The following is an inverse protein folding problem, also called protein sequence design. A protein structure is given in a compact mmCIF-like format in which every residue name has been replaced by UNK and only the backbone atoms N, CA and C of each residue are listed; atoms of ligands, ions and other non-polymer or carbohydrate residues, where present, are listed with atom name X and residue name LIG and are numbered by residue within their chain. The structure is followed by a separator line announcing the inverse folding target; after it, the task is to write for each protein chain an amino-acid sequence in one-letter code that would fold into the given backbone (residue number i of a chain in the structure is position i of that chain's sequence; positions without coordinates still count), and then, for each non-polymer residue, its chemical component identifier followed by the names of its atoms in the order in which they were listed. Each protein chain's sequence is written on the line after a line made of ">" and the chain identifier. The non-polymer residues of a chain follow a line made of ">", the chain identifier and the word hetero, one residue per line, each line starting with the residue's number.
data_IF_611480540875
#
_entry.id   IF_611480540875
#
_cell.length_a   1.000
_cell.length_b   1.000
_cell.length_c   1.000
_cell.angle_alpha   90.00
_cell.angle_beta   90.00
_cell.angle_gamma   90.00
#
_symmetry.space_group_name_H-M   'P 1'
#
loop_
_entity.id
_entity.type
_entity.pdbx_description
1 polymer ?
#
# COMPACT_ATOMS: atom_id res chain seq x y z
N UNK A 1 -18.93 -11.39 -2.58
CA UNK A 1 -19.54 -10.00 -2.64
C UNK A 1 -18.99 -9.31 -3.79
N UNK A 2 -20.06 -8.75 -4.93
CA UNK A 2 -18.80 -8.08 -5.57
C UNK A 2 -18.52 -6.67 -5.35
N UNK A 3 -17.30 -6.55 -6.10
CA UNK A 3 -16.14 -5.15 -5.29
C UNK A 3 -16.97 -3.71 -5.28
N UNK A 4 -18.38 -3.37 -5.54
CA UNK A 4 -18.65 -2.38 -5.75
C UNK A 4 -19.50 -2.18 -4.63
N UNK A 5 -20.16 -3.19 -4.31
CA UNK A 5 -20.68 -3.64 -2.89
C UNK A 5 -19.59 -3.40 -1.67
N UNK A 6 -18.28 -3.58 -2.07
CA UNK A 6 -17.41 -3.24 -0.54
C UNK A 6 -17.46 -2.24 -1.05
N UNK A 7 -17.15 -0.99 -2.37
CA UNK A 7 -16.60 0.22 -2.52
C UNK A 7 -17.86 1.18 -0.92
N UNK A 8 -18.73 0.56 -1.32
CA UNK A 8 -19.76 1.22 -1.10
C UNK A 8 -19.60 1.59 0.77
N UNK A 9 -19.37 0.15 0.99
CA UNK A 9 -19.38 -0.23 2.80
C UNK A 9 -17.59 0.94 3.34
N UNK A 10 -16.40 1.08 2.68
CA UNK A 10 -15.54 1.69 2.94
C UNK A 10 -15.96 3.43 2.65
N UNK A 11 -17.47 3.70 1.97
CA UNK A 11 -17.63 5.28 1.41
C UNK A 11 -17.83 5.16 3.32
N UNK A 12 -19.19 4.92 3.24
CA UNK A 12 -19.52 4.65 4.78
C UNK A 12 -18.57 4.34 6.10
N UNK A 13 -17.93 3.14 5.60
CA UNK A 13 -16.52 4.04 7.75
C UNK A 13 -16.05 5.17 7.19
N UNK A 14 -15.58 5.76 5.82
CA UNK A 14 -14.60 6.97 6.06
C UNK A 14 -15.37 8.25 6.18
N UNK A 15 -16.58 7.81 5.74
CA UNK A 15 -17.84 9.45 6.47
C UNK A 15 -18.08 9.69 8.34
N UNK A 16 -18.04 7.85 8.34
CA UNK A 16 -17.84 7.74 9.94
C UNK A 16 -17.07 8.67 10.73
N UNK A 17 -15.47 7.90 10.01
CA UNK A 17 -14.27 8.06 10.81
C UNK A 17 -13.62 9.20 10.17
N UNK A 18 -13.70 10.47 10.74
CA UNK A 18 -13.44 11.59 10.06
C UNK A 18 -11.59 12.18 9.97
N UNK A 19 -11.53 11.18 11.34
CA UNK A 19 -9.82 11.08 12.04
C UNK A 19 -8.74 10.10 11.08
N UNK A 20 -9.75 9.44 10.18
CA UNK A 20 -8.48 8.37 9.62
C UNK A 20 -7.66 8.53 8.86
N UNK A 21 -6.47 9.54 9.56
CA UNK A 21 -5.37 9.93 8.41
C UNK A 21 -4.48 9.26 9.38
N UNK A 22 -3.67 8.91 7.96
CA UNK A 22 -2.12 7.79 8.07
C UNK A 22 -1.39 8.68 7.91
N UNK A 23 0.10 9.32 8.94
CA UNK A 23 1.23 9.67 8.22
C UNK A 23 1.95 8.30 7.89
N UNK A 24 2.70 8.45 6.43
CA UNK A 24 3.50 7.75 6.00
C UNK A 24 4.89 7.92 5.55
N UNK A 25 4.97 8.56 6.16
CA UNK A 25 7.10 8.75 6.38
C UNK A 25 7.34 7.61 6.64
N UNK A 26 7.36 6.23 7.44
CA UNK A 26 7.91 5.49 7.51
C UNK A 26 7.84 4.39 5.68
N UNK A 27 6.47 5.00 4.95
CA UNK A 27 6.25 3.89 4.18
C UNK A 27 6.98 4.51 3.17
N UNK A 28 6.89 5.61 3.01
CA UNK A 28 7.45 6.71 1.81
C UNK A 28 9.04 6.02 2.05
N UNK A 29 9.77 5.96 3.60
CA UNK A 29 11.04 5.89 3.54
C UNK A 29 11.74 4.46 3.01
N UNK A 30 10.10 3.47 3.18
CA UNK A 30 10.60 2.02 2.73
C UNK A 30 10.84 1.58 1.04
N UNK A 31 9.81 2.80 0.09
CA UNK A 31 9.63 2.35 -0.68
C UNK A 31 10.89 3.19 -1.59
N UNK A 32 11.21 4.61 -0.97
CA UNK A 32 12.31 5.90 -1.43
C UNK A 32 13.29 4.07 -1.38
N UNK A 33 14.05 3.65 -0.67
CA UNK A 33 14.82 2.16 -0.50
C UNK A 33 15.31 1.37 -1.25
N UNK A 34 13.72 1.18 -1.86
CA UNK A 34 13.77 -0.02 -2.87
C UNK A 34 14.30 0.99 -4.42
N UNK A 35 13.79 1.68 -4.46
CA UNK A 35 13.93 2.53 -5.86
C UNK A 35 15.39 2.45 -6.73
N UNK A 36 15.56 1.84 -7.98
CA UNK A 36 17.09 2.16 -8.26
C UNK A 36 16.66 2.16 -9.56
N UNK A 37 15.91 3.02 -10.09
CA UNK A 37 15.49 3.70 -11.04
C UNK A 37 15.05 4.51 -11.24
N UNK A 38 15.26 5.88 -12.11
CA UNK A 38 14.37 7.34 -12.34
C UNK A 38 12.58 7.12 -12.29
N UNK A 39 12.25 8.00 -11.55
CA UNK A 39 10.97 7.93 -10.89
C UNK A 39 10.39 9.76 -11.82
N UNK A 40 9.49 9.50 -12.47
CA UNK A 40 8.64 11.47 -12.84
C UNK A 40 7.61 11.42 -12.16
N UNK A 41 6.57 10.46 -12.04
CA UNK A 41 5.33 9.93 -11.76
C UNK A 41 5.00 8.79 -10.83
N UNK A 42 4.40 8.97 -9.67
CA UNK A 42 3.55 8.09 -8.76
C UNK A 42 2.51 8.43 -8.82
N UNK A 43 1.70 7.02 -8.47
CA UNK A 43 0.15 6.71 -7.86
C UNK A 43 0.55 5.99 -7.05
N UNK A 44 -0.57 7.20 -5.96
CA UNK A 44 -1.20 6.10 -5.08
C UNK A 44 -2.30 5.52 -4.75
N UNK A 45 -1.87 3.76 -5.16
CA UNK A 45 -3.40 3.32 -5.41
C UNK A 45 -4.37 2.51 -4.50
N UNK A 46 -5.25 2.95 -4.04
CA UNK A 46 -6.05 2.67 -2.96
C UNK A 46 -5.81 4.04 -1.53
N UNK A 47 -5.56 5.01 -2.32
CA UNK A 47 -4.73 6.38 -1.11
C UNK A 47 -5.66 6.03 0.07
N UNK A 48 -6.63 5.70 0.14
CA UNK A 48 -7.88 6.39 1.61
C UNK A 48 -7.63 7.41 1.68
N UNK A 49 -7.25 8.05 3.00
CA UNK A 49 -6.94 9.57 3.86
C UNK A 49 -5.42 9.52 3.86
N UNK A 50 -4.19 8.54 3.56
CA UNK A 50 -3.16 9.23 3.38
C UNK A 50 -2.54 9.42 2.56
N UNK A 51 -1.61 10.60 3.41
CA UNK A 51 -0.75 11.69 2.52
C UNK A 51 0.84 10.96 1.93
N UNK A 52 0.46 9.78 1.36
CA UNK A 52 2.06 8.70 0.74
C UNK A 52 2.26 9.90 -0.74
N UNK A 53 1.14 10.11 -1.60
CA UNK A 53 1.22 11.08 -2.53
C UNK A 53 1.62 12.25 -2.17
N UNK A 54 1.47 12.86 -1.05
CA UNK A 54 2.36 14.44 -1.18
C UNK A 54 3.60 14.14 -0.40
N UNK A 55 3.50 13.28 0.38
CA UNK A 55 5.22 12.78 0.44
C UNK A 55 6.32 12.80 -0.48
N UNK A 56 5.81 12.12 -1.79
CA UNK A 56 6.43 12.06 -2.59
C UNK A 56 6.47 13.23 -3.34
N UNK A 57 5.44 13.83 -3.20
CA UNK A 57 5.34 15.37 -4.10
C UNK A 57 6.62 16.04 -3.71
N UNK A 58 6.63 15.95 -2.27
CA UNK A 58 7.11 17.30 -1.66
C UNK A 58 8.60 16.63 -1.76
N UNK A 59 9.06 15.02 -1.78
CA UNK A 59 10.64 15.04 -1.36
C UNK A 59 11.28 14.91 -2.40
N UNK A 60 10.42 14.54 -3.61
CA UNK A 60 11.11 14.21 -5.15
C UNK A 60 10.90 14.99 -5.94
N UNK A 61 9.54 15.91 -5.83
CA UNK A 61 8.85 16.89 -6.85
C UNK A 61 8.70 16.57 -8.13
N UNK A 62 8.35 15.30 -7.99
CA UNK A 62 7.78 14.35 -9.18
C UNK A 62 6.24 14.74 -9.67
N UNK A 63 5.49 14.12 -10.34
CA UNK A 63 3.70 14.47 -10.79
C UNK A 63 3.40 13.07 -9.75
N UNK A 64 2.37 13.41 -8.76
CA UNK A 64 1.70 12.51 -8.02
C UNK A 64 0.10 12.28 -8.60
N UNK A 65 -0.64 10.93 -8.18
CA UNK A 65 -2.07 10.82 -9.03
C UNK A 65 -2.06 10.25 -7.60
N UNK A 66 -3.55 10.45 -7.18
CA UNK A 66 -3.90 9.75 -5.79
C UNK A 66 -5.49 9.01 -6.76
N UNK A 67 -5.63 7.60 -6.19
CA UNK A 67 -6.74 7.22 -6.73
C UNK A 67 -7.35 6.27 -5.42
N UNK A 68 -8.69 6.28 -4.81
CA UNK A 68 -9.40 5.34 -4.04
C UNK A 68 -11.14 5.21 -4.66
N UNK A 69 -11.04 4.30 -4.87
CA UNK A 69 -13.14 3.70 -5.54
C UNK A 69 -13.86 4.53 -4.38
N UNK A 70 -13.50 4.42 -3.16
CA UNK A 70 -14.75 4.66 -1.91
C UNK A 70 -14.13 6.20 -1.72
N UNK A 71 -13.33 7.38 -2.25
CA UNK A 71 -13.23 8.63 -2.06
C UNK A 71 -13.60 9.32 -3.34
N UNK A 72 -14.71 10.62 -3.15
CA UNK A 72 -15.44 10.63 -4.43
C UNK A 72 -14.02 11.92 -4.93
N UNK A 73 -13.50 12.52 -4.39
CA UNK A 73 -12.51 13.59 -4.71
C UNK A 73 -11.46 12.26 -5.68
N UNK A 74 -10.81 11.43 -5.09
CA UNK A 74 -10.06 10.38 -6.23
C UNK A 74 -10.61 8.93 -6.93
N UNK A 75 -12.04 9.01 -6.81
CA UNK A 75 -12.83 8.05 -7.29
C UNK A 75 -12.80 7.52 -9.02
N UNK A 76 -11.82 8.46 -9.61
CA UNK A 76 -11.29 8.51 -11.54
C UNK A 76 -10.01 8.42 -11.38
N UNK A 77 -9.65 7.32 -12.11
CA UNK A 77 -8.80 7.08 -12.59
C UNK A 77 -8.75 7.20 -14.35
N UNK A 78 -7.75 7.82 -14.99
CA UNK A 78 -7.74 7.61 -16.69
C UNK A 78 -7.11 6.44 -16.87
N UNK A 79 -8.17 5.93 -17.53
CA UNK A 79 -7.45 4.41 -18.21
C UNK A 79 -6.50 4.72 -19.02
N UNK A 80 -6.09 5.65 -19.69
CA UNK A 80 -4.76 5.56 -20.83
C UNK A 80 -3.77 6.45 -19.81
N UNK A 81 -3.76 6.29 -18.17
CA UNK A 81 -2.64 6.74 -17.42
C UNK A 81 -1.67 5.98 -17.37
N UNK A 82 -0.61 6.40 -17.49
CA UNK A 82 0.85 5.32 -17.47
C UNK A 82 1.85 6.53 -16.28
N UNK A 83 2.24 5.66 -15.22
CA UNK A 83 2.83 6.55 -14.47
C UNK A 83 4.17 5.37 -13.92
N UNK A 84 5.48 5.73 -13.48
CA UNK A 84 6.48 5.45 -13.36
C UNK A 84 6.63 4.01 -12.30
N UNK A 85 5.47 4.52 -11.27
CA UNK A 85 5.54 3.89 -9.47
C UNK A 85 4.09 3.92 -9.25
N UNK A 86 3.54 3.02 -8.53
CA UNK A 86 2.23 2.78 -8.06
C UNK A 86 2.76 2.30 -6.94
N UNK A 87 2.32 3.00 -5.86
CA UNK A 87 2.34 2.28 -4.58
C UNK A 87 0.85 1.69 -3.96
N UNK A 88 0.60 0.29 -3.71
CA UNK A 88 -0.58 -0.33 -3.18
C UNK A 88 -0.14 -0.84 -1.73
N UNK A 89 -0.84 0.23 -0.70
CA UNK A 89 -0.46 -0.26 0.32
C UNK A 89 -1.95 -0.59 1.38
N UNK A 90 -1.95 -1.29 2.09
CA UNK A 90 -3.06 -1.65 2.76
C UNK A 90 -4.31 -1.77 1.88
N UNK A 91 -4.59 -2.68 1.15
CA UNK A 91 -5.60 -2.39 -0.02
C UNK A 91 -5.92 -3.95 -0.64
N UNK A 92 -4.78 -4.51 -1.06
CA UNK A 92 -5.17 -6.10 -1.69
C UNK A 92 -5.72 -7.23 -0.80
N UNK A 93 -5.55 -7.32 0.49
CA UNK A 93 -6.27 -7.80 1.94
C UNK A 93 -7.67 -7.56 1.33
N UNK A 94 -8.06 -6.38 1.32
CA UNK A 94 -9.69 -5.52 0.94
C UNK A 94 -10.60 -6.47 0.14
N UNK A 95 -9.50 -6.67 -1.22
CA UNK A 95 -10.25 -7.09 -2.24
C UNK A 95 -10.62 -8.83 -2.40
N UNK A 96 -12.14 -8.64 -2.90
CA UNK A 96 -12.19 -10.18 -2.52
C UNK A 96 -11.64 -11.06 -3.56
N UNK A 97 -11.29 -12.47 -3.49
CA UNK A 97 -10.48 -13.20 -3.95
C UNK A 97 -10.59 -13.15 -5.22
N UNK A 98 -11.40 -13.42 -5.19
CA UNK A 98 -11.95 -13.17 -7.30
C UNK A 98 -11.83 -12.64 -8.40
N UNK A 99 -11.62 -11.04 -7.40
CA UNK A 99 -11.50 -10.00 -8.25
C UNK A 99 -9.88 -9.36 -7.89
N UNK A 100 -9.14 -10.03 -7.33
CA UNK A 100 -7.70 -9.93 -6.70
C UNK A 100 -6.54 -9.95 -8.56
N UNK A 101 -7.12 -10.76 -8.92
CA UNK A 101 -6.55 -11.10 -10.52
C UNK A 101 -6.48 -10.13 -11.42
N UNK A 102 -8.04 -9.12 -11.80
CA UNK A 102 -8.61 -8.15 -12.08
C UNK A 102 -7.84 -6.61 -11.82
N UNK A 103 -7.53 -6.67 -10.47
CA UNK A 103 -7.18 -5.18 -9.92
C UNK A 103 -5.45 -5.41 -10.27
N UNK A 104 -4.61 -6.44 -10.39
CA UNK A 104 -3.58 -6.46 -10.65
C UNK A 104 -2.91 -6.57 -12.30
N UNK A 105 -4.14 -7.11 -12.88
CA UNK A 105 -4.47 -6.60 -14.45
C UNK A 105 -4.28 -5.15 -15.11
N UNK A 106 -5.35 -4.83 -14.12
CA UNK A 106 -5.74 -2.89 -14.15
C UNK A 106 -4.24 -2.23 -13.67
N UNK A 107 -3.70 -2.43 -12.38
CA UNK A 107 -2.36 -1.95 -12.46
C UNK A 107 -1.28 -2.08 -13.19
N UNK A 108 -1.41 -3.95 -14.15
CA UNK A 108 -0.26 -3.67 -14.98
C UNK A 108 -0.12 -2.90 -16.03
N UNK A 109 -1.26 -2.65 -16.17
CA UNK A 109 -1.47 -1.88 -17.43
C UNK A 109 -0.95 -0.56 -16.98
N UNK A 110 -0.94 0.14 -15.55
CA UNK A 110 -0.50 0.92 -16.01
C UNK A 110 0.90 1.60 -15.51
N UNK A 111 1.43 0.39 -14.69
CA UNK A 111 2.92 0.54 -14.14
C UNK A 111 3.54 -0.29 -14.32
N UNK A 112 4.52 -0.78 -14.57
CA UNK A 112 5.39 -2.23 -14.32
C UNK A 112 6.41 -1.65 -12.90
N UNK A 113 6.01 -1.38 -12.64
CA UNK A 113 6.78 -1.15 -11.08
C UNK A 113 5.89 -0.59 -9.75
N UNK A 114 5.69 -1.49 -9.19
CA UNK A 114 4.89 -1.61 -7.89
C UNK A 114 5.32 -1.83 -6.67
N UNK A 115 5.19 -1.05 -6.34
CA UNK A 115 5.10 -1.76 -4.65
C UNK A 115 3.80 -2.35 -3.72
N UNK A 116 4.12 -3.37 -3.23
CA UNK A 116 2.97 -4.06 -2.34
C UNK A 116 3.26 -3.69 -1.12
N UNK A 117 2.50 -2.81 0.32
CA UNK A 117 2.11 -3.98 1.28
C UNK A 117 0.81 -4.38 1.75
N UNK A 118 1.06 -5.57 1.78
CA UNK A 118 -0.33 -6.62 1.81
C UNK A 118 -0.27 -6.97 3.39
N UNK A 119 -1.51 -7.00 4.18
CA UNK A 119 -1.38 -7.50 5.66
C UNK A 119 -1.79 -8.92 5.33
N UNK A 120 -1.36 -9.98 6.17
CA UNK A 120 -1.39 -11.27 6.41
C UNK A 120 -2.57 -11.71 7.36
N UNK A 121 -3.16 -10.90 8.53
CA UNK A 121 -3.94 -11.33 9.68
C UNK A 121 -5.07 -10.49 9.37
N UNK A 122 -6.19 -10.72 10.23
CA UNK A 122 -7.20 -10.23 9.95
C UNK A 122 -7.47 -8.96 10.61
N UNK A 123 -8.31 -8.11 10.30
CA UNK A 123 -8.36 -6.29 10.34
C UNK A 123 -8.48 -6.27 12.21
N UNK A 124 -8.12 -5.51 12.79
CA UNK A 124 -9.37 -5.37 13.75
C UNK A 124 -10.51 -4.23 13.19
N UNK A 125 -10.61 -3.66 12.26
CA UNK A 125 -11.49 -3.08 11.57
C UNK A 125 -13.18 -4.17 10.99
N UNK A 126 -13.75 -3.67 11.78
CA UNK A 126 -15.25 -4.41 11.46
C UNK A 126 -15.90 -3.34 10.41
N UNK A 127 -16.32 -4.18 9.36
CA UNK A 127 -16.83 -2.37 8.23
C UNK A 127 -18.43 -3.07 8.68
N UNK A 128 -19.37 -1.64 8.51
CA UNK A 128 -20.80 -1.76 8.91
C UNK A 128 -22.08 -3.12 9.10
N UNK A 129 -21.37 -3.96 8.01
CA UNK A 129 -21.95 -5.03 7.77
C UNK A 129 -21.51 -6.24 8.49
N UNK A 130 -20.99 -5.93 9.53
CA UNK A 130 -20.44 -7.39 10.51
C UNK A 130 -19.07 -7.77 9.73
N UNK A 131 -18.91 -7.69 8.71
CA UNK A 131 -17.61 -8.31 8.44
C UNK A 131 -16.42 -7.70 8.44
N UNK A 132 -15.11 -8.71 8.31
CA UNK A 132 -14.11 -8.27 8.78
C UNK A 132 -13.21 -7.35 7.58
N UNK A 133 -12.78 -6.17 7.72
CA UNK A 133 -12.42 -5.39 6.40
C UNK A 133 -11.28 -6.26 5.40
N UNK A 134 -10.28 -7.32 6.42
CA UNK A 134 -9.71 -7.90 5.44
C UNK A 134 -10.45 -9.29 5.20
N UNK A 135 -10.72 -9.47 3.66
CA UNK A 135 -11.51 -10.62 3.14
C UNK A 135 -10.55 -11.72 2.39
N UNK A 136 -9.33 -11.14 2.03
CA UNK A 136 -8.85 -11.97 1.32
C UNK A 136 -7.23 -12.53 2.35
N UNK A 137 -7.34 -13.34 3.24
CA UNK A 137 -6.07 -13.45 4.07
C UNK A 137 -5.83 -15.01 3.53
N UNK A 138 -4.14 -14.61 2.70
CA UNK A 138 -3.33 -15.53 2.06
C UNK A 138 -2.34 -15.74 2.60
N UNK A 139 -1.13 -17.08 2.21
CA UNK A 139 0.06 -16.76 2.64
C UNK A 139 0.61 -15.70 1.63
N UNK A 140 2.04 -16.05 2.08
CA UNK A 140 3.56 -15.13 1.36
C UNK A 140 3.40 -15.56 -0.11
N UNK A 141 3.22 -16.72 -0.39
CA UNK A 141 3.83 -17.42 -2.27
C UNK A 141 2.57 -17.53 -2.62
N UNK A 142 1.00 -17.20 -2.01
CA UNK A 142 -0.08 -17.21 -2.75
C UNK A 142 0.25 -16.01 -3.61
N UNK A 143 0.47 -14.54 -2.40
CA UNK A 143 0.41 -13.41 -2.99
C UNK A 143 1.60 -13.15 -4.21
N UNK A 144 2.56 -13.74 -3.65
CA UNK A 144 3.68 -14.02 -4.80
C UNK A 144 3.42 -14.39 -6.19
N UNK A 145 2.91 -15.94 -5.72
CA UNK A 145 1.92 -16.40 -7.22
C UNK A 145 1.18 -15.75 -8.31
N UNK A 146 0.21 -15.20 -7.59
CA UNK A 146 -0.94 -14.35 -8.09
C UNK A 146 -0.10 -12.94 -8.51
N UNK A 147 1.08 -12.25 -8.19
CA UNK A 147 1.70 -11.11 -8.69
C UNK A 147 2.73 -11.38 -9.97
N UNK A 148 3.10 -12.48 -9.87
CA UNK A 148 3.99 -13.13 -10.84
C UNK A 148 3.32 -13.48 -12.44
N UNK A 149 2.24 -13.36 -11.70
CA UNK A 149 1.07 -13.88 -13.20
C UNK A 149 1.12 -12.62 -14.04
N UNK A 150 0.90 -11.46 -13.23
CA UNK A 150 0.92 -10.51 -14.05
C UNK A 150 2.25 -9.03 -14.42
N UNK A 151 3.36 -9.49 -13.53
CA UNK A 151 4.37 -8.78 -13.17
C UNK A 151 5.85 -10.23 -13.58
N UNK A 152 6.71 -9.41 -13.85
CA UNK A 152 8.04 -9.91 -14.20
C UNK A 152 9.16 -10.63 -13.06
N UNK A 153 8.58 -9.45 -11.70
CA UNK A 153 8.82 -10.08 -10.50
C UNK A 153 8.38 -9.79 -9.00
N UNK A 154 8.17 -10.65 -8.53
CA UNK A 154 7.59 -10.58 -6.71
C UNK A 154 8.61 -10.40 -5.89
N UNK A 155 9.41 -9.59 -5.57
CA UNK A 155 10.62 -9.82 -4.77
C UNK A 155 10.02 -9.12 -3.60
N UNK A 156 10.19 -10.02 -2.26
CA UNK A 156 10.32 -9.66 -0.72
C UNK A 156 10.63 -8.59 -0.33
N UNK A 157 10.88 -7.81 0.47
CA UNK A 157 11.46 -6.64 0.84
C UNK A 157 11.16 -6.48 2.24
N UNK A 158 12.00 -6.32 3.21
CA UNK A 158 12.40 -5.79 4.67
C UNK A 158 11.15 -4.30 4.94
N UNK A 159 10.58 -5.49 6.46
CA UNK A 159 9.30 -4.61 6.32
C UNK A 159 9.37 -4.28 7.95
N UNK A 160 9.35 -2.69 8.73
CA UNK A 160 8.97 -2.82 10.05
C UNK A 160 7.51 -3.25 10.41
N UNK A 161 6.63 -3.31 9.46
CA UNK A 161 5.11 -3.57 9.98
C UNK A 161 4.87 -4.81 10.03
N UNK A 162 4.17 -5.20 11.43
CA UNK A 162 4.16 -6.02 11.90
C UNK A 162 2.86 -7.11 10.51
N UNK A 163 2.67 -8.20 10.94
CA UNK A 163 1.54 -9.25 10.66
C UNK A 163 1.39 -8.60 8.47
N UNK A 164 2.09 -7.61 8.48
CA UNK A 164 2.61 -7.45 6.57
C UNK A 164 3.12 -7.94 5.92
N UNK A 165 3.25 -7.77 4.61
CA UNK A 165 4.39 -8.14 3.76
C UNK A 165 4.85 -6.98 2.52
N UNK A 166 5.57 -6.87 2.51
CA UNK A 166 6.56 -5.82 1.38
C UNK A 166 6.65 -6.56 0.48
N UNK A 167 6.07 -6.40 -0.82
CA UNK A 167 6.47 -7.23 -2.34
C UNK A 167 7.24 -6.09 -3.42
N UNK A 168 7.55 -5.84 -4.35
CA UNK A 168 8.23 -4.83 -5.29
C UNK A 168 8.17 -5.79 -6.61
N UNK A 169 8.06 -5.39 -7.45
CA UNK A 169 7.79 -6.38 -8.95
C UNK A 169 8.77 -5.78 -9.58
N UNK A 170 10.04 -4.76 -9.53
CA UNK A 170 11.27 -5.02 -10.14
C UNK A 170 12.13 -5.47 -8.99
N UNK A 171 13.34 -5.83 -10.03
CA UNK A 171 15.15 -6.63 -9.57
C UNK A 171 15.43 -5.30 -8.84
N UNK A 172 15.59 -5.80 -7.55
CA UNK A 172 16.06 -4.57 -6.62
C UNK A 172 17.54 -5.09 -6.66
N UNK A 173 18.24 -3.69 -6.73
CA UNK A 173 20.19 -4.66 -6.71
C UNK A 173 20.60 -4.36 -5.44
N UNK A 174 21.73 -5.27 -5.18
CA UNK A 174 22.71 -5.10 -3.98
C UNK A 174 22.76 -3.95 -3.17
N UNK A 175 22.87 -2.96 -3.30
CA UNK A 175 23.02 -1.40 -2.96
C UNK A 175 21.80 -0.81 -2.43
N UNK A 176 20.76 -1.52 -3.05
CA UNK A 176 19.45 -0.82 -2.73
C UNK A 176 19.02 -1.55 -1.77
N UNK A 177 19.30 -3.19 -1.62
CA UNK A 177 18.89 -3.86 -0.40
C UNK A 177 20.02 -3.75 1.38
N UNK A 178 20.68 -3.23 0.84
CA UNK A 178 21.53 -2.05 2.06
C UNK A 178 20.81 -0.83 2.29
N UNK A 179 20.03 -0.09 1.53
CA UNK A 179 19.36 0.86 1.92
C UNK A 179 17.92 0.57 2.47
N UNK A 180 17.47 -0.46 1.78
CA UNK A 180 16.14 -0.82 2.57
C UNK A 180 16.52 -1.73 3.88
N UNK A 181 17.40 -2.42 4.16
CA UNK A 181 17.90 -3.01 5.76
C UNK A 181 18.05 -1.41 6.65
N UNK A 182 18.72 -0.69 6.32
CA UNK A 182 18.90 0.33 6.87
C UNK A 182 17.59 1.47 7.15
N UNK A 183 16.02 1.50 5.97
CA UNK A 183 15.18 1.99 6.30
C UNK A 183 14.45 0.91 7.34
N UNK A 184 14.44 -0.46 7.21
CA UNK A 184 14.11 -1.14 8.15
C UNK A 184 14.32 -1.15 9.78
N UNK A 185 15.49 -0.60 9.89
CA UNK A 185 16.47 -0.40 11.21
C UNK A 185 15.51 1.04 11.77
N UNK A 186 15.56 1.72 11.05
CA UNK A 186 14.95 3.13 11.48
C UNK A 186 13.29 3.21 11.57
N UNK A 187 12.87 2.46 10.98
CA UNK A 187 11.27 2.47 11.08
C UNK A 187 11.01 1.44 12.13
N UNK A 188 11.87 0.42 12.76
CA UNK A 188 11.54 -0.09 13.80
C UNK A 188 12.25 0.16 15.09
N UNK A 189 13.12 1.68 14.71
CA UNK A 189 13.34 2.48 16.22
C UNK A 189 12.45 3.00 16.35
N UNK A 190 11.98 3.91 15.45
CA UNK A 190 11.03 4.92 15.10
C UNK A 190 9.45 4.29 16.10
N UNK A 191 9.33 3.13 15.35
CA UNK A 191 8.15 2.32 16.47
C UNK A 191 8.29 2.24 17.74
N UNK A 192 9.57 2.13 17.85
CA UNK A 192 9.81 1.35 19.39
C UNK A 192 10.07 2.61 20.20
N UNK A 193 10.42 3.88 19.73
CA UNK A 193 10.25 5.10 20.52
C UNK A 193 8.94 4.91 20.69
N UNK A 194 8.25 5.18 19.78
CA UNK A 194 6.50 5.66 20.11
C UNK A 194 6.05 4.69 20.41
N UNK A 195 5.91 3.75 20.98
CA UNK A 195 5.62 2.91 21.99
C UNK A 195 5.57 3.07 23.42
N UNK A 196 7.11 3.25 23.70
CA UNK A 196 7.63 3.67 24.90
C UNK A 196 6.83 5.15 25.58
N UNK A 197 6.93 6.21 24.36
CA UNK A 197 5.94 7.36 25.00
C UNK A 197 5.24 7.68 24.80
N UNK A 198 4.06 6.44 24.09
CA UNK A 198 2.42 6.38 24.63
C UNK A 198 2.20 5.84 25.62
N UNK A 199 3.22 4.65 25.73
CA UNK A 199 2.66 4.08 26.85
C UNK A 199 2.81 4.34 28.16
N UNK A 200 3.90 5.74 28.00
CA UNK A 200 4.20 6.11 29.54
C UNK A 200 3.25 7.68 29.72
N UNK A 201 2.43 7.51 28.46
CA UNK A 201 1.19 9.11 29.00
C UNK A 201 0.27 8.71 29.00
N UNK A 202 -0.71 7.05 29.23
CA UNK A 202 -1.63 6.43 29.58
C UNK A 202 -1.37 5.98 31.20
N UNK A 203 -0.38 5.88 31.55
CA UNK A 203 -0.33 5.30 33.02
C UNK A 203 -0.32 6.63 33.81
#
# INVERSE_FOLDING_TARGET
>A
MTNKKKVNLYKDLYAENSNYFRNLIPMYRLINSCINFEIKSFLDYGCGKSNLADIFYNMRKIKTYKYDPAINDYSYLDKHIKVDLIANCDVMEHVPEDEVDNIFEEMSNISKNIFFNIYLTRAETILPNGENAHCTIKPIQWWQSKILKHFKYANIVLTSYKNSVCIITWKISYYHRILNFYAFIINSFEHMIWKVFHYKLWK
#
